data_IF_854506030889
#
_entry.id   IF_854506030889
#
_cell.length_a   1.000
_cell.length_b   1.000
_cell.length_c   1.000
_cell.angle_alpha   90.00
_cell.angle_beta   90.00
_cell.angle_gamma   90.00
#
_symmetry.space_group_name_H-M   'P 1'
#
loop_
_entity.id
_entity.type
_entity.pdbx_description
1 polymer ?
#
# COMPACT_ATOMS: atom_id res chain seq x y z
N UNK A 1 11.38 79.58 -12.25
CA UNK A 1 11.88 78.29 -12.05
C UNK A 1 12.22 77.56 -10.86
N UNK A 2 11.48 78.11 -9.93
CA UNK A 2 11.55 78.26 -8.33
C UNK A 2 10.25 76.86 -8.17
N UNK A 3 8.86 77.22 -8.97
CA UNK A 3 7.71 76.26 -8.69
C UNK A 3 8.03 75.09 -9.41
N UNK A 4 9.24 74.65 -10.42
CA UNK A 4 9.10 73.32 -10.99
C UNK A 4 9.51 72.65 -10.19
N UNK A 5 10.82 73.11 -9.57
CA UNK A 5 11.47 72.31 -8.45
C UNK A 5 11.20 72.08 -6.89
N UNK A 6 9.73 73.07 -6.46
CA UNK A 6 8.66 72.52 -5.47
C UNK A 6 8.31 71.13 -5.92
N UNK A 7 7.53 71.10 -7.17
CA UNK A 7 6.47 70.68 -7.64
C UNK A 7 7.39 68.76 -7.85
N UNK A 8 8.53 68.54 -8.40
CA UNK A 8 8.95 68.14 -8.75
C UNK A 8 9.82 67.10 -7.21
N UNK A 9 9.89 68.15 -6.32
CA UNK A 9 10.20 67.42 -4.40
C UNK A 9 8.81 66.97 -3.82
N UNK A 10 7.40 67.29 -4.28
CA UNK A 10 6.40 67.19 -3.80
C UNK A 10 6.19 65.77 -4.58
N UNK A 11 6.39 65.50 -5.81
CA UNK A 11 6.20 64.32 -6.56
C UNK A 11 7.44 63.04 -6.18
N UNK A 12 8.60 63.68 -5.92
CA UNK A 12 9.46 62.36 -5.85
C UNK A 12 9.04 62.16 -4.25
N UNK A 13 8.57 62.60 -2.83
CA UNK A 13 8.29 62.64 -1.66
C UNK A 13 6.97 62.00 -2.08
N UNK A 14 5.93 62.16 -2.85
CA UNK A 14 5.07 61.32 -3.19
C UNK A 14 5.19 59.71 -3.49
N UNK A 15 5.80 59.69 -4.36
CA UNK A 15 6.40 58.56 -4.48
C UNK A 15 7.21 57.61 -3.93
N UNK A 16 7.72 58.25 -2.74
CA UNK A 16 8.82 57.42 -1.99
C UNK A 16 7.73 57.23 -1.01
N UNK A 17 6.95 57.53 -0.78
CA UNK A 17 5.90 56.98 0.06
C UNK A 17 5.13 55.81 -0.38
N UNK A 18 4.93 55.94 -1.41
CA UNK A 18 4.29 54.80 -2.35
C UNK A 18 5.09 53.27 -2.65
N UNK A 19 6.19 53.31 -2.16
CA UNK A 19 7.14 52.69 -1.91
C UNK A 19 7.26 51.58 -0.72
N UNK A 20 6.56 52.07 0.20
CA UNK A 20 6.88 51.73 1.70
C UNK A 20 5.56 50.96 2.14
N UNK A 21 4.69 51.03 1.43
CA UNK A 21 3.33 49.78 1.32
C UNK A 21 3.46 48.73 0.67
N UNK A 22 4.78 48.17 0.94
CA UNK A 22 4.84 47.06 0.91
C UNK A 22 3.62 46.41 1.37
N UNK A 23 3.14 45.28 0.41
CA UNK A 23 2.01 44.70 1.16
C UNK A 23 2.65 43.84 1.82
N UNK A 24 2.36 43.81 3.26
CA UNK A 24 2.34 42.88 4.42
C UNK A 24 1.86 41.17 3.57
N UNK A 25 2.92 40.20 2.83
CA UNK A 25 2.06 39.26 2.97
C UNK A 25 2.08 38.53 4.38
N UNK A 26 1.23 38.95 4.62
CA UNK A 26 0.44 37.70 5.67
C UNK A 26 0.99 36.87 5.58
N UNK A 27 2.07 36.16 6.20
CA UNK A 27 2.50 35.39 6.32
C UNK A 27 1.34 34.31 6.98
N UNK A 28 0.80 33.27 6.61
CA UNK A 28 -0.22 32.49 6.51
C UNK A 28 -0.06 31.44 7.57
N UNK A 29 0.87 32.08 8.81
CA UNK A 29 0.92 31.00 9.90
C UNK A 29 -0.31 30.66 10.69
N UNK A 30 -0.86 30.23 9.88
CA UNK A 30 -2.16 29.33 10.36
C UNK A 30 -1.40 28.31 9.99
N UNK A 31 -0.69 27.57 10.95
CA UNK A 31 0.48 26.48 10.82
C UNK A 31 -0.71 24.98 11.43
N UNK A 32 -1.81 25.95 11.89
CA UNK A 32 -2.53 24.58 13.02
C UNK A 32 -4.10 23.99 12.33
N UNK A 33 -4.35 24.85 11.17
CA UNK A 33 -5.84 23.95 10.49
C UNK A 33 -5.55 22.75 9.87
N UNK A 34 -4.53 22.63 8.69
CA UNK A 34 -4.26 21.40 8.19
C UNK A 34 -2.76 20.86 8.45
N UNK A 35 -2.81 20.38 10.24
CA UNK A 35 -1.95 19.01 10.66
C UNK A 35 -2.42 17.93 10.09
N UNK A 36 -1.82 17.70 9.04
CA UNK A 36 -2.01 15.99 9.34
C UNK A 36 -1.81 14.90 10.11
N UNK A 37 -1.41 15.56 11.19
CA UNK A 37 -1.00 15.42 12.54
C UNK A 37 0.62 14.44 12.52
N UNK A 38 0.82 13.92 13.41
CA UNK A 38 2.13 13.20 13.35
C UNK A 38 2.28 11.78 12.04
N UNK A 39 3.12 11.89 11.03
CA UNK A 39 3.36 11.00 9.96
C UNK A 39 4.04 9.98 10.67
N UNK A 40 3.85 9.14 10.93
CA UNK A 40 4.36 7.65 11.71
C UNK A 40 4.20 6.30 10.72
N UNK A 41 5.17 5.85 10.73
CA UNK A 41 5.22 4.63 9.95
C UNK A 41 4.39 3.58 10.88
N UNK A 42 3.95 2.56 10.20
CA UNK A 42 2.95 1.31 10.48
C UNK A 42 4.34 0.76 11.67
N UNK A 43 3.74 0.38 12.49
CA UNK A 43 4.55 -0.36 13.01
C UNK A 43 3.76 -2.12 13.97
N UNK A 44 4.21 -3.12 14.38
CA UNK A 44 4.34 -4.22 14.97
C UNK A 44 3.15 -4.90 13.66
N UNK A 45 3.65 -5.11 12.14
CA UNK A 45 3.61 -5.16 11.19
C UNK A 45 3.01 -7.02 11.55
N UNK A 46 1.89 -7.84 11.27
CA UNK A 46 2.10 -9.06 11.64
C UNK A 46 1.16 -9.81 10.41
N UNK A 47 1.58 -10.85 10.05
CA UNK A 47 1.46 -11.72 8.61
C UNK A 47 0.72 -12.82 9.30
N UNK A 48 0.10 -13.65 9.27
CA UNK A 48 -0.12 -15.03 9.22
C UNK A 48 -0.59 -15.67 7.91
N UNK A 49 -0.98 -17.20 7.94
CA UNK A 49 -1.20 -17.62 6.36
C UNK A 49 -1.89 -19.11 6.55
N UNK A 50 -2.84 -19.12 6.92
CA UNK A 50 -3.67 -20.74 6.50
C UNK A 50 -3.88 -21.13 4.98
N UNK A 51 -3.43 -21.93 4.98
CA UNK A 51 -3.17 -23.04 3.55
C UNK A 51 -4.64 -23.70 4.00
N UNK A 52 -5.43 -23.73 3.01
CA UNK A 52 -6.43 -23.83 2.50
C UNK A 52 -6.68 -26.31 2.30
N UNK A 53 -7.62 -26.61 3.60
CA UNK A 53 -7.62 -27.98 3.63
C UNK A 53 -6.17 -28.63 4.34
N UNK A 54 -5.70 -27.32 4.93
CA UNK A 54 -4.50 -28.10 6.39
C UNK A 54 -5.11 -28.76 7.25
N UNK A 55 -4.62 -29.89 8.02
CA UNK A 55 -4.96 -30.66 8.83
C UNK A 55 -3.70 -31.20 9.39
N UNK A 56 -3.99 -32.77 9.88
CA UNK A 56 -3.02 -33.50 10.44
C UNK A 56 -2.67 -34.29 9.58
N UNK A 57 -3.36 -34.95 8.42
CA UNK A 57 -2.87 -35.82 7.45
C UNK A 57 -2.82 -35.26 6.31
N UNK A 58 -2.85 -34.00 5.87
CA UNK A 58 -2.58 -32.76 4.38
C UNK A 58 -2.02 -31.88 5.72
N UNK A 59 -0.87 -31.59 5.98
CA UNK A 59 -0.20 -30.84 6.62
C UNK A 59 0.26 -29.60 5.43
N UNK A 60 0.16 -29.51 4.47
CA UNK A 60 0.50 -28.61 3.34
C UNK A 60 -0.28 -28.30 2.23
N UNK A 61 -1.80 -28.55 2.72
CA UNK A 61 -3.04 -28.01 2.42
C UNK A 61 -3.70 -29.63 1.49
N UNK A 62 -5.15 -29.17 0.86
CA UNK A 62 -6.07 -30.22 -0.16
C UNK A 62 -4.96 -30.52 -1.43
N UNK A 63 -4.07 -29.83 -2.00
CA UNK A 63 -3.70 -29.75 -2.99
C UNK A 63 -4.41 -28.72 -3.97
N UNK A 64 -5.16 -27.82 -3.89
CA UNK A 64 -5.67 -26.60 -4.18
C UNK A 64 -4.76 -25.10 -4.63
N UNK A 65 -3.59 -25.51 -3.82
CA UNK A 65 -3.01 -24.48 -3.95
C UNK A 65 -3.16 -23.27 -3.49
N UNK A 66 -4.11 -23.40 -2.58
CA UNK A 66 -4.86 -22.20 -2.25
C UNK A 66 -4.19 -21.41 -0.58
N UNK A 67 -4.01 -20.31 -0.41
CA UNK A 67 -3.81 -20.12 0.94
C UNK A 67 -4.37 -18.39 1.13
N UNK A 68 -4.76 -18.33 2.44
CA UNK A 68 -5.30 -17.29 3.04
C UNK A 68 -4.56 -16.91 3.25
N UNK A 69 -4.19 -15.36 3.41
CA UNK A 69 -3.47 -14.54 4.59
C UNK A 69 -4.23 -13.49 4.88
N UNK A 70 -3.52 -13.26 5.88
CA UNK A 70 -4.26 -12.00 6.71
C UNK A 70 -3.32 -11.11 7.69
N UNK A 71 -3.33 -9.74 7.88
CA UNK A 71 -2.32 -9.22 8.07
C UNK A 71 -2.58 -7.66 8.46
N UNK A 72 -1.73 -7.45 9.72
CA UNK A 72 -2.20 -6.40 10.73
C UNK A 72 -1.03 -5.43 11.05
N UNK A 73 -1.68 -4.22 11.52
CA UNK A 73 0.06 -3.40 11.60
C UNK A 73 -0.88 -2.25 12.11
N UNK A 74 -0.39 -1.68 13.57
CA UNK A 74 -0.35 -0.46 14.16
C UNK A 74 -0.57 0.85 13.18
N UNK A 75 -1.11 1.98 13.21
CA UNK A 75 -0.80 2.93 12.42
C UNK A 75 -1.12 2.53 10.76
N UNK A 76 -1.59 1.41 10.39
CA UNK A 76 -1.81 1.22 9.25
C UNK A 76 -2.77 1.57 8.38
N UNK A 77 -3.49 1.96 7.05
CA UNK A 77 -4.10 2.81 6.26
C UNK A 77 -5.05 1.76 5.71
N UNK A 78 -3.63 0.99 4.79
CA UNK A 78 -3.96 -0.28 4.17
C UNK A 78 -3.29 -0.88 3.71
N UNK A 79 -3.19 -2.02 3.09
CA UNK A 79 -2.00 -3.08 2.25
C UNK A 79 -1.84 -3.45 1.34
N UNK A 80 -0.67 -3.86 1.03
CA UNK A 80 0.22 -4.90 0.05
C UNK A 80 0.65 -5.66 0.11
N UNK A 81 0.06 -7.34 -0.79
CA UNK A 81 0.69 -8.43 -0.89
C UNK A 81 1.88 -8.64 -1.77
N UNK A 82 3.00 -8.63 -1.87
CA UNK A 82 4.02 -8.84 -2.39
C UNK A 82 4.69 -10.12 -2.77
N UNK A 83 4.49 -10.87 -4.27
CA UNK A 83 5.01 -12.18 -4.37
C UNK A 83 5.52 -12.37 -5.74
N UNK A 84 6.85 -12.57 -6.40
CA UNK A 84 7.07 -13.06 -7.25
C UNK A 84 7.30 -11.18 -8.46
N UNK A 85 7.06 -10.35 -7.56
CA UNK A 85 7.18 -8.67 -7.87
C UNK A 85 5.71 -8.61 -8.50
N UNK A 86 4.98 -9.07 -8.10
CA UNK A 86 3.28 -9.15 -8.66
C UNK A 86 3.01 -8.27 -7.32
N UNK A 87 2.06 -7.30 -6.89
CA UNK A 87 1.15 -6.25 -5.74
C UNK A 87 -0.03 -6.43 -6.13
N UNK A 88 -0.38 -7.08 -4.72
CA UNK A 88 -2.21 -7.11 -4.71
C UNK A 88 -2.33 -6.47 -3.50
N UNK A 89 -3.32 -4.91 -3.75
CA UNK A 89 -3.87 -4.42 -3.00
C UNK A 89 -4.88 -5.07 -2.15
N UNK A 90 -4.80 -5.07 -0.71
CA UNK A 90 -5.51 -5.64 0.53
C UNK A 90 -6.27 -4.66 1.23
N UNK A 91 -7.44 -3.38 1.10
CA UNK A 91 -7.09 -2.57 2.01
C UNK A 91 -7.23 -3.19 3.35
N UNK A 92 -8.54 -4.54 3.42
CA UNK A 92 -8.30 -4.83 4.94
C UNK A 92 -7.25 -5.88 5.86
N UNK A 93 -5.90 -5.90 4.90
CA UNK A 93 -5.15 -7.07 5.51
C UNK A 93 -5.21 -8.29 4.90
N UNK A 94 -6.75 -8.78 4.37
CA UNK A 94 -6.95 -9.83 3.45
C UNK A 94 -6.69 -10.32 2.57
N UNK A 95 -6.20 -11.33 1.82
CA UNK A 95 -5.66 -11.97 0.55
C UNK A 95 -6.19 -13.18 0.33
N UNK A 96 -6.82 -14.09 -0.58
CA UNK A 96 -6.07 -15.52 -0.83
C UNK A 96 -5.47 -15.11 -2.22
N UNK A 97 -4.38 -16.21 -2.62
CA UNK A 97 -3.56 -16.59 -3.18
C UNK A 97 -3.41 -17.48 -3.67
N UNK A 98 -3.68 -18.16 -5.35
CA UNK A 98 -3.70 -19.39 -5.39
C UNK A 98 -1.98 -19.77 -6.33
N UNK A 99 -1.42 -20.81 -5.89
CA UNK A 99 -0.03 -21.00 -6.38
C UNK A 99 -0.37 -22.16 -7.36
N UNK A 100 0.13 -21.90 -8.31
CA UNK A 100 0.26 -23.76 -9.23
C UNK A 100 0.76 -24.38 -9.84
N UNK A 101 2.17 -23.57 -9.63
CA UNK A 101 3.37 -24.45 -9.67
C UNK A 101 2.93 -26.38 -8.90
N UNK A 102 2.68 -27.09 -9.19
CA UNK A 102 2.74 -28.55 -9.21
C UNK A 102 3.67 -29.37 -8.14
N UNK A 103 3.47 -29.78 -7.50
CA UNK A 103 3.61 -30.40 -6.25
C UNK A 103 4.31 -29.90 -5.05
N UNK A 104 4.85 -30.00 -3.62
CA UNK A 104 5.48 -29.30 -2.71
C UNK A 104 6.71 -27.88 -3.25
N UNK A 105 5.98 -26.88 -3.10
CA UNK A 105 6.95 -25.64 -3.31
C UNK A 105 6.85 -24.85 -2.15
N UNK A 106 8.00 -23.91 -1.62
CA UNK A 106 8.04 -23.22 -0.73
C UNK A 106 7.78 -21.69 -1.01
N UNK A 107 6.54 -20.87 -0.48
CA UNK A 107 6.34 -19.40 -1.42
C UNK A 107 6.78 -18.46 -0.37
N UNK A 108 7.46 -17.58 -0.41
CA UNK A 108 7.29 -16.39 0.36
C UNK A 108 6.95 -14.82 -0.07
N UNK A 109 6.07 -14.71 0.87
CA UNK A 109 5.09 -13.24 0.62
C UNK A 109 4.93 -12.66 1.32
N UNK A 110 5.52 -11.16 1.05
CA UNK A 110 5.74 -9.81 1.68
C UNK A 110 4.43 -9.29 2.24
N UNK A 111 4.28 -9.10 3.37
CA UNK A 111 3.01 -7.79 3.19
C UNK A 111 3.64 -6.54 3.83
N UNK A 112 3.37 -5.04 3.18
CA UNK A 112 3.77 -3.66 3.23
C UNK A 112 2.41 -3.46 3.85
N UNK A 113 2.39 -2.77 5.07
CA UNK A 113 1.63 -1.89 5.65
C UNK A 113 2.25 -0.33 5.12
N UNK A 114 0.97 0.42 4.84
CA UNK A 114 1.07 1.89 4.30
C UNK A 114 0.23 2.34 5.48
N UNK A 115 1.07 3.04 5.56
CA UNK A 115 0.23 4.63 6.92
C UNK A 115 -0.21 5.55 6.20
N UNK A 116 -0.27 6.99 7.08
CA UNK A 116 -0.24 8.23 6.77
C UNK A 116 0.95 8.68 6.10
N UNK A 117 0.67 10.07 5.14
CA UNK A 117 1.76 9.88 4.09
C UNK A 117 2.82 9.35 3.23
N UNK A 118 2.37 7.97 3.12
CA UNK A 118 2.53 7.08 2.41
C UNK A 118 3.91 6.00 3.25
N UNK A 119 4.16 6.47 4.01
CA UNK A 119 5.15 5.19 5.13
C UNK A 119 5.04 3.90 5.13
N UNK A 120 5.88 3.63 5.46
CA UNK A 120 5.36 2.03 5.03
C UNK A 120 6.32 1.21 5.79
N UNK A 121 6.02 -0.48 6.74
CA UNK A 121 6.49 -1.00 6.87
C UNK A 121 6.73 -2.35 6.58
N UNK A 122 7.28 -3.26 6.63
CA UNK A 122 6.55 -4.59 5.82
C UNK A 122 7.36 -6.00 6.86
N UNK A 123 7.01 -6.96 6.19
CA UNK A 123 6.96 -8.44 7.03
C UNK A 123 7.00 -9.39 6.05
N UNK A 124 7.54 -10.51 6.08
CA UNK A 124 7.85 -11.57 4.92
C UNK A 124 7.15 -12.92 5.85
N UNK A 125 6.61 -13.47 5.21
CA UNK A 125 5.61 -15.02 5.57
C UNK A 125 6.22 -15.64 4.90
N UNK A 126 6.96 -16.94 5.21
CA UNK A 126 7.21 -18.37 4.27
C UNK A 126 6.28 -19.80 4.40
N UNK A 127 5.47 -20.47 3.58
CA UNK A 127 4.14 -21.13 3.86
C UNK A 127 5.23 -22.16 2.51
N UNK A 128 4.90 -23.26 3.07
CA UNK A 128 5.15 -24.46 2.11
C UNK A 128 3.29 -25.25 1.61
N UNK A 129 3.48 -25.30 0.55
CA UNK A 129 2.34 -25.45 -0.36
C UNK A 129 1.75 -26.70 -1.24
N UNK A 130 1.33 -27.70 -1.45
CA UNK A 130 0.69 -28.72 -2.04
C UNK A 130 0.02 -28.53 -3.27
N UNK A 131 0.59 -28.36 -4.22
CA UNK A 131 -0.56 -28.13 -5.84
C UNK A 131 -0.21 -30.17 -6.24
N UNK A 132 -1.87 -30.08 -6.54
CA UNK A 132 -1.51 -31.81 -7.27
C UNK A 132 -2.77 -31.36 -8.63
N UNK A 133 -2.25 -32.02 -9.42
CA UNK A 133 -3.19 -31.87 -11.06
C UNK A 133 -4.58 -32.32 -10.48
N UNK A 134 -5.48 -31.75 -10.51
CA UNK A 134 -6.85 -32.22 -10.64
C UNK A 134 -7.47 -32.48 -11.90
N UNK A 135 -7.86 -33.52 -12.77
CA UNK A 135 -7.69 -33.76 -14.31
C UNK A 135 -9.21 -33.62 -14.28
N UNK A 136 -9.97 -32.63 -15.34
CA UNK A 136 -11.31 -32.98 -15.60
C UNK A 136 -12.07 -33.92 -15.10
N UNK A 137 -13.03 -33.71 -14.50
CA UNK A 137 -14.08 -34.61 -14.17
C UNK A 137 -14.50 -35.61 -16.08
N UNK A 138 -14.80 -35.00 -17.02
CA UNK A 138 -15.32 -35.43 -18.47
C UNK A 138 -13.82 -36.25 -18.51
N UNK A 139 -12.83 -35.71 -18.27
CA UNK A 139 -11.66 -36.64 -19.07
C UNK A 139 -11.60 -37.65 -17.97
N UNK A 140 -11.69 -37.92 -16.75
CA UNK A 140 -11.73 -38.96 -15.30
C UNK A 140 -12.55 -40.05 -16.22
N UNK A 141 -14.13 -39.41 -16.58
CA UNK A 141 -15.27 -40.23 -17.07
C UNK A 141 -14.82 -40.98 -17.89
N UNK A 142 -14.18 -40.09 -19.39
CA UNK A 142 -14.01 -41.11 -20.17
C UNK A 142 -13.39 -41.64 -20.65
N UNK A 143 -12.30 -41.94 -18.88
CA UNK A 143 -11.05 -42.99 -19.19
C UNK A 143 -11.66 -44.07 -18.61
N UNK A 144 -12.34 -43.66 -17.37
CA UNK A 144 -13.16 -44.76 -16.44
C UNK A 144 -14.10 -45.50 -17.23
N UNK A 145 -15.16 -44.87 -18.18
CA UNK A 145 -15.86 -45.86 -19.12
C UNK A 145 -15.62 -46.24 -20.42
N UNK A 146 -14.13 -46.54 -20.63
CA UNK A 146 -13.82 -47.15 -21.65
C UNK A 146 -14.01 -47.09 -22.70
N UNK A 147 -14.90 -45.91 -22.91
CA UNK A 147 -15.61 -44.77 -24.11
C UNK A 147 -14.20 -44.11 -25.51
N UNK A 148 -13.51 -45.10 -26.08
CA UNK A 148 -12.66 -44.31 -27.15
C UNK A 148 -13.45 -44.21 -28.12
#
# INVERSE_FOLDING_TARGET
>A
MKKFETLFKILIASFTIFVFVGCEIDSFAEEDEYSFGDITAPTNVQVSAAIVGKDADNPNGDGSGEVNFSGSADNAITYKYVYDGVETLSPDGNVKMTFSKLGLNTYTVTIVAIGKGGTTSSQAVTVEVLVTYSPPAELVAALTTGKW
#
